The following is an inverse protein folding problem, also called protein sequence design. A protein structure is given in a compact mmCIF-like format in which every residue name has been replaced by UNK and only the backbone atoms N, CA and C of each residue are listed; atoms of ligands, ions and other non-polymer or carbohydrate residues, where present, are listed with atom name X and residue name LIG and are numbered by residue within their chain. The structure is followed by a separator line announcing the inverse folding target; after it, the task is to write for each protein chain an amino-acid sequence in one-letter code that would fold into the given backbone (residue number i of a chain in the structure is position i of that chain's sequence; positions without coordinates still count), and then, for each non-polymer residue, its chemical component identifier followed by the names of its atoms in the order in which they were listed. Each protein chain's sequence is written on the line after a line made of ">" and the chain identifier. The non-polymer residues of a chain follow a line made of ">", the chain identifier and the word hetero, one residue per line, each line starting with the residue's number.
data_IF_543107936876
#
_entry.id   IF_543107936876
#
_cell.length_a   1.000
_cell.length_b   1.000
_cell.length_c   1.000
_cell.angle_alpha   90.00
_cell.angle_beta   90.00
_cell.angle_gamma   90.00
#
_symmetry.space_group_name_H-M   'P 1'
#
loop_
_entity.id
_entity.type
_entity.pdbx_description
1 polymer ?
#
# COMPACT_ATOMS: atom_id res chain seq x y z
N UNK A 1 51.54 13.87 -12.96
CA UNK A 1 51.08 12.25 -13.00
C UNK A 1 50.04 11.82 -11.60
N UNK A 2 50.57 12.45 -10.53
CA UNK A 2 50.12 12.19 -9.34
C UNK A 2 48.38 12.64 -9.28
N UNK A 3 47.86 13.54 -10.18
CA UNK A 3 46.48 14.63 -10.05
C UNK A 3 45.56 13.38 -10.45
N UNK A 4 45.98 12.48 -11.17
CA UNK A 4 44.66 11.66 -11.71
C UNK A 4 43.90 10.69 -11.42
N UNK A 5 44.88 10.53 -9.88
CA UNK A 5 44.44 9.12 -8.85
C UNK A 5 43.55 9.48 -8.02
N UNK A 6 43.32 10.86 -7.64
CA UNK A 6 42.58 11.13 -6.83
C UNK A 6 41.11 11.68 -7.13
N UNK A 7 40.96 11.53 -8.30
CA UNK A 7 39.21 11.52 -9.34
C UNK A 7 38.47 10.61 -8.94
N UNK A 8 39.34 9.19 -8.98
CA UNK A 8 38.80 8.13 -9.42
C UNK A 8 38.58 7.50 -7.64
N UNK A 9 38.94 7.90 -6.82
CA UNK A 9 38.20 7.62 -5.20
C UNK A 9 37.59 8.47 -4.96
N UNK A 10 36.80 9.49 -5.99
CA UNK A 10 35.86 10.59 -4.88
C UNK A 10 34.55 10.31 -5.45
N UNK A 11 33.97 9.41 -7.13
CA UNK A 11 33.59 8.84 -7.44
C UNK A 11 33.05 7.50 -6.50
N UNK A 12 33.65 7.08 -6.01
CA UNK A 12 33.49 5.06 -5.80
C UNK A 12 32.97 5.66 -3.81
N UNK A 13 32.66 7.00 -3.76
CA UNK A 13 32.71 7.57 -2.42
C UNK A 13 30.43 7.87 -2.46
N UNK A 14 29.97 7.73 -3.47
CA UNK A 14 28.77 8.70 -3.95
C UNK A 14 28.30 7.12 -4.27
N UNK A 15 28.01 5.90 -3.21
CA UNK A 15 26.91 5.05 -2.88
C UNK A 15 25.80 5.94 -2.36
N UNK A 16 24.85 6.06 -3.34
CA UNK A 16 23.51 6.74 -2.95
C UNK A 16 22.87 5.63 -2.19
N UNK A 17 22.56 5.79 -0.93
CA UNK A 17 22.01 4.61 -0.18
C UNK A 17 20.55 5.43 -0.49
N UNK A 18 19.58 4.51 -1.71
CA UNK A 18 18.51 5.03 -1.63
C UNK A 18 17.36 4.40 -0.34
N UNK A 19 16.71 5.56 0.40
CA UNK A 19 16.28 5.16 1.54
C UNK A 19 14.72 5.38 0.56
N UNK A 20 13.78 4.26 0.22
CA UNK A 20 12.54 4.54 0.15
C UNK A 20 11.74 4.65 1.40
N UNK A 21 11.85 6.71 1.31
CA UNK A 21 10.61 7.11 2.26
C UNK A 21 9.67 7.01 2.64
N UNK A 22 8.73 6.12 1.36
CA UNK A 22 7.40 5.77 1.15
C UNK A 22 7.21 4.79 2.09
N UNK A 23 8.23 3.87 2.60
CA UNK A 23 7.85 2.35 3.21
C UNK A 23 7.80 2.85 4.88
N UNK A 24 8.81 3.65 5.16
CA UNK A 24 9.07 4.31 6.21
C UNK A 24 7.81 5.30 7.02
N UNK A 25 7.16 5.79 5.82
CA UNK A 25 5.85 6.87 6.20
C UNK A 25 4.61 5.90 6.64
N UNK A 26 4.94 4.57 5.65
CA UNK A 26 3.37 3.99 5.81
C UNK A 26 3.11 3.45 7.38
N UNK A 27 4.69 2.67 7.85
CA UNK A 27 4.73 2.62 8.67
C UNK A 27 4.27 3.29 10.27
N UNK A 28 4.89 4.25 10.19
CA UNK A 28 4.94 5.32 10.87
C UNK A 28 3.35 5.43 11.13
N UNK A 29 2.63 5.17 10.18
CA UNK A 29 0.84 5.85 10.16
C UNK A 29 0.09 4.48 10.68
N UNK A 30 0.56 3.28 11.00
CA UNK A 30 -0.04 1.95 11.64
C UNK A 30 -0.79 1.84 10.42
N UNK A 31 -0.32 1.70 9.08
CA UNK A 31 -1.32 1.08 8.57
C UNK A 31 -1.86 -0.78 8.59
N UNK A 32 -1.42 -1.58 9.32
CA UNK A 32 -1.94 -2.98 9.22
C UNK A 32 -2.99 -2.39 10.48
N UNK A 33 -2.97 -1.49 11.64
CA UNK A 33 -3.66 -1.32 12.32
C UNK A 33 -4.91 -1.05 11.60
N UNK A 34 -5.12 0.28 11.44
CA UNK A 34 -6.00 0.81 10.27
C UNK A 34 -7.08 -0.67 9.49
N UNK A 35 -6.28 -1.13 8.77
CA UNK A 35 -6.38 -2.47 7.69
C UNK A 35 -7.28 -3.32 9.02
N UNK A 36 -6.64 -3.87 10.16
CA UNK A 36 -7.36 -4.52 11.27
C UNK A 36 -8.64 -4.14 11.58
N UNK A 37 -8.99 -2.56 11.95
CA UNK A 37 -9.50 -2.09 12.65
C UNK A 37 -11.11 -1.56 11.66
N UNK A 38 -10.61 -1.55 10.65
CA UNK A 38 -11.79 -0.79 9.64
C UNK A 38 -12.19 -1.92 8.35
N UNK A 39 -11.25 -2.64 7.99
CA UNK A 39 -10.98 -3.14 6.48
C UNK A 39 -11.43 -4.87 6.87
N UNK A 40 -10.64 -5.58 7.66
CA UNK A 40 -10.37 -6.81 7.60
C UNK A 40 -11.70 -7.54 8.39
N UNK A 41 -12.75 -7.01 8.71
CA UNK A 41 -14.02 -7.33 8.57
C UNK A 41 -14.74 -8.21 7.47
N UNK A 42 -14.07 -7.76 6.49
CA UNK A 42 -15.15 -7.63 4.98
C UNK A 42 -14.02 -8.52 4.37
N UNK A 43 -12.70 -7.70 3.80
CA UNK A 43 -11.56 -7.76 3.57
C UNK A 43 -11.08 -9.95 4.04
N UNK A 44 -10.74 -9.44 4.83
CA UNK A 44 -9.78 -10.93 5.63
C UNK A 44 -8.75 -10.16 6.13
N UNK A 45 -7.89 -11.63 7.07
CA UNK A 45 -6.26 -11.17 7.24
C UNK A 45 -5.27 -11.25 6.32
N UNK A 46 -6.08 -12.33 5.48
CA UNK A 46 -5.10 -12.91 4.29
C UNK A 46 -5.71 -12.21 3.49
N UNK A 47 -6.67 -11.18 3.21
CA UNK A 47 -6.61 -10.33 1.52
C UNK A 47 -7.84 -10.94 0.80
N UNK A 48 -8.33 -12.15 1.08
CA UNK A 48 -9.01 -13.39 0.43
C UNK A 48 -10.56 -12.99 0.32
N UNK A 49 -10.35 -12.13 1.17
CA UNK A 49 -11.98 -12.18 1.85
C UNK A 49 -12.77 -12.91 2.80
N UNK A 50 -13.27 -12.58 3.80
CA UNK A 50 -14.13 -13.51 5.20
C UNK A 50 -15.43 -13.69 4.41
N UNK A 51 -15.85 -14.89 4.88
CA UNK A 51 -17.62 -15.46 4.30
C UNK A 51 -18.39 -14.36 3.65
N UNK A 52 -18.72 -13.30 5.04
CA UNK A 52 -18.98 -12.13 5.32
C UNK A 52 -19.01 -11.10 3.61
N UNK A 53 -17.53 -11.09 3.78
CA UNK A 53 -16.93 -10.35 2.55
C UNK A 53 -16.86 -10.73 1.28
N UNK A 54 -17.02 -11.94 1.24
CA UNK A 54 -17.57 -12.63 0.00
C UNK A 54 -18.99 -12.54 -0.46
N UNK A 55 -20.04 -12.69 0.59
CA UNK A 55 -21.17 -12.25 -0.05
C UNK A 55 -21.75 -10.98 -0.24
N UNK A 56 -20.81 -10.37 0.06
CA UNK A 56 -20.66 -8.38 -0.43
C UNK A 56 -19.84 -8.26 -1.72
N UNK A 57 -19.15 -9.28 -2.29
CA UNK A 57 -18.58 -9.24 -3.57
C UNK A 57 -17.64 -8.52 -3.12
N UNK A 58 -16.54 -8.66 -2.15
CA UNK A 58 -15.38 -8.29 -2.05
C UNK A 58 -14.21 -8.62 -3.55
N UNK A 59 -13.27 -8.00 -3.42
CA UNK A 59 -12.58 -8.80 -4.74
C UNK A 59 -11.18 -9.45 -3.47
N UNK A 60 -10.86 -10.19 -4.56
CA UNK A 60 -9.39 -11.17 -3.54
C UNK A 60 -7.65 -10.15 -3.48
N UNK A 61 -7.45 -9.95 -3.16
CA UNK A 61 -6.37 -8.80 -3.13
C UNK A 61 -5.32 -9.64 -3.05
N UNK A 62 -4.99 -11.15 -3.07
CA UNK A 62 -4.06 -11.59 -3.60
C UNK A 62 -3.87 -12.05 -5.12
N UNK A 63 -5.11 -11.98 -5.64
CA UNK A 63 -5.51 -11.96 -7.07
C UNK A 63 -4.52 -11.15 -7.87
N UNK A 64 -3.26 -11.63 -8.83
CA UNK A 64 -2.55 -10.79 -9.50
C UNK A 64 -3.37 -9.95 -10.54
N UNK A 65 -4.79 -10.52 -11.36
CA UNK A 65 -4.87 -9.93 -12.35
C UNK A 65 -5.80 -8.58 -11.70
N UNK A 66 -6.66 -8.89 -10.41
CA UNK A 66 -7.32 -7.95 -9.35
C UNK A 66 -6.16 -6.51 -9.67
N UNK A 67 -5.07 -6.81 -9.27
CA UNK A 67 -3.78 -6.15 -8.23
C UNK A 67 -3.82 -5.28 -9.97
N UNK A 68 -3.26 -5.71 -11.00
CA UNK A 68 -2.67 -5.32 -12.37
C UNK A 68 -4.05 -4.18 -13.32
N UNK A 69 -5.02 -4.97 -12.59
CA UNK A 69 -6.17 -3.84 -13.43
C UNK A 69 -6.96 -2.59 -12.60
N UNK A 70 -6.17 -3.13 -11.01
CA UNK A 70 -6.87 -2.05 -10.32
C UNK A 70 -5.75 -0.89 -9.64
N UNK A 71 -6.04 0.52 -10.34
CA UNK A 71 -4.97 1.58 -9.95
C UNK A 71 -5.18 1.61 -8.72
N UNK A 72 -3.99 2.46 -8.23
CA UNK A 72 -4.07 3.28 -6.46
C UNK A 72 -5.22 4.14 -6.54
N UNK A 73 -5.15 4.79 -7.53
CA UNK A 73 -6.81 6.17 -7.62
C UNK A 73 -7.63 5.27 -7.67
N UNK A 74 -7.94 4.16 -8.44
CA UNK A 74 -9.28 3.65 -7.84
C UNK A 74 -9.63 3.29 -6.49
N UNK A 75 -8.45 2.48 -5.97
CA UNK A 75 -8.87 1.86 -4.61
C UNK A 75 -8.70 2.83 -3.03
N UNK A 76 -7.81 4.50 -3.36
CA UNK A 76 -8.39 5.46 -2.71
C UNK A 76 -10.15 6.44 -2.72
N UNK A 77 -10.43 6.47 -4.31
CA UNK A 77 -11.50 6.56 -4.63
C UNK A 77 -12.42 5.65 -3.52
N UNK A 78 -12.27 4.28 -3.93
CA UNK A 78 -13.42 3.10 -3.49
C UNK A 78 -13.55 3.09 -1.84
N UNK A 79 -11.89 3.80 -1.34
CA UNK A 79 -12.28 3.75 0.24
C UNK A 79 -12.68 4.65 0.63
N UNK A 80 -12.37 6.12 0.21
CA UNK A 80 -12.99 7.29 0.58
C UNK A 80 -13.95 7.86 0.34
N UNK A 81 -15.00 7.08 -0.88
CA UNK A 81 -16.14 7.83 -0.83
C UNK A 81 -17.02 6.35 -1.19
N UNK A 82 -16.72 5.18 -0.56
CA UNK A 82 -17.19 3.55 -0.64
C UNK A 82 -17.60 3.48 -2.28
N UNK A 83 -18.06 2.49 -1.98
CA UNK A 83 -18.01 1.76 -3.40
C UNK A 83 -19.52 0.07 -3.38
N UNK A 84 -20.29 0.37 -4.35
CA UNK A 84 -21.81 -0.45 -3.99
C UNK A 84 -21.72 -0.61 -2.21
N UNK A 85 -21.65 -1.92 -1.22
CA UNK A 85 -22.18 -2.29 -0.07
C UNK A 85 -20.45 -1.70 0.54
N UNK A 86 -19.66 -1.64 0.20
CA UNK A 86 -18.63 -0.94 0.71
C UNK A 86 -18.58 0.19 1.11
N UNK A 87 -18.27 0.58 2.80
CA UNK A 87 -18.70 2.05 3.16
C UNK A 87 -17.70 2.90 2.91
N UNK A 88 -17.75 4.06 2.81
CA UNK A 88 -17.07 5.20 3.13
C UNK A 88 -16.39 5.32 4.50
N UNK A 89 -14.66 5.51 3.87
CA UNK A 89 -13.85 5.32 4.76
C UNK A 89 -13.21 6.85 5.58
N UNK A 90 -13.79 8.01 3.83
CA UNK A 90 -13.16 9.29 4.19
C UNK A 90 -13.19 10.54 5.33
N UNK A 91 -14.39 10.17 6.23
CA UNK A 91 -14.87 10.48 7.08
C UNK A 91 -13.97 9.96 8.32
N UNK A 92 -13.68 9.21 8.31
CA UNK A 92 -12.25 8.33 9.42
C UNK A 92 -11.21 8.25 9.31
N UNK A 93 -10.31 8.50 8.19
CA UNK A 93 -9.13 7.96 7.85
C UNK A 93 -8.69 9.34 6.79
N UNK A 94 -7.59 10.07 7.69
CA UNK A 94 -6.87 11.24 6.59
C UNK A 94 -6.69 10.75 4.87
N UNK A 95 -6.37 11.42 4.21
CA UNK A 95 -6.08 10.82 2.68
C UNK A 95 -4.88 10.03 2.94
N UNK A 96 -3.66 10.44 3.79
CA UNK A 96 -2.49 10.07 4.03
C UNK A 96 -2.74 8.45 4.43
N UNK A 97 -3.58 8.30 5.98
CA UNK A 97 -3.58 6.89 6.19
C UNK A 97 -4.83 6.06 5.09
N UNK A 98 -5.65 6.79 4.04
CA UNK A 98 -5.89 5.67 3.17
C UNK A 98 -4.95 5.44 1.98
N UNK A 99 -4.18 6.17 1.32
CA UNK A 99 -2.77 5.82 0.73
C UNK A 99 -2.04 5.29 1.56
N UNK A 100 -1.80 5.19 3.31
CA UNK A 100 -1.12 4.12 3.30
C UNK A 100 -1.54 2.54 3.80
N UNK A 101 -2.64 2.36 3.51
CA UNK A 101 -4.31 1.46 3.61
C UNK A 101 -3.87 0.83 2.09
N UNK A 102 -3.75 1.24 0.98
CA UNK A 102 -4.03 0.96 -0.26
C UNK A 102 -2.60 0.68 -0.48
N UNK A 103 -1.32 0.79 -0.30
CA UNK A 103 0.24 0.64 -0.07
C UNK A 103 0.13 -0.72 0.95
N UNK A 104 -0.97 -1.02 2.09
CA UNK A 104 -0.83 -2.42 2.47
C UNK A 104 -1.60 -3.26 1.44
N UNK A 105 -2.55 -2.96 0.55
CA UNK A 105 -3.26 -3.88 0.00
C UNK A 105 -2.52 -4.30 -1.15
N UNK A 106 -1.30 -3.64 -2.15
CA UNK A 106 -0.66 -4.21 -2.56
C UNK A 106 0.40 -5.53 -2.12
N UNK A 107 0.72 -5.41 -0.48
CA UNK A 107 1.51 -6.26 -0.05
C UNK A 107 0.72 -7.55 0.14
N UNK A 108 -0.39 -7.55 -0.64
CA UNK A 108 -1.48 -9.26 -0.41
C UNK A 108 -1.20 -9.69 -1.80
N UNK A 109 -0.66 -8.89 -3.09
CA UNK A 109 0.04 -9.60 -4.30
C UNK A 109 1.00 -10.30 -4.29
N UNK A 110 0.64 -11.78 -5.17
CA UNK A 110 1.74 -12.65 -5.35
C UNK A 110 2.93 -11.92 -5.88
N UNK A 111 4.28 -12.69 -5.12
CA UNK A 111 5.54 -12.33 -5.48
C UNK A 111 5.85 -13.37 -6.45
#
# INVERSE_FOLDING_TARGET
>A
MKKALYGLVVLLLFSVVQFNVSDTFADKIGYKKIFTNNCQKCHGKDGKGTKRGKGLGVPNFTDSEWQDATTDKQMITAITNGKKKMPKQGHKLSPEEIKAVVKYIRFFAPK
#
